data_IF_236161019986
#
_entry.id   IF_236161019986
#
_cell.length_a   1.000
_cell.length_b   1.000
_cell.length_c   1.000
_cell.angle_alpha   90.00
_cell.angle_beta   90.00
_cell.angle_gamma   90.00
#
_symmetry.space_group_name_H-M   'P 1'
#
loop_
_entity.id
_entity.type
_entity.pdbx_description
1 polymer ?
#
# COMPACT_ATOMS: atom_id res chain seq x y z
N UNK A 1 -26.97 -56.22 -17.30
CA UNK A 1 -27.06 -55.11 -16.51
C UNK A 1 -25.58 -54.48 -15.76
N UNK A 2 -24.70 -53.98 -16.45
CA UNK A 2 -23.50 -53.77 -15.69
C UNK A 2 -24.12 -52.65 -14.60
N UNK A 3 -23.81 -52.57 -13.74
CA UNK A 3 -23.40 -51.71 -12.87
C UNK A 3 -22.62 -50.64 -13.20
N UNK A 4 -23.41 -49.00 -13.36
CA UNK A 4 -22.94 -47.63 -13.77
C UNK A 4 -21.96 -47.68 -12.27
N UNK A 5 -20.53 -47.35 -12.76
CA UNK A 5 -19.38 -47.18 -11.79
C UNK A 5 -20.06 -45.76 -11.31
N UNK A 6 -19.76 -45.36 -10.47
CA UNK A 6 -19.39 -44.39 -9.60
C UNK A 6 -18.45 -43.23 -9.71
N UNK A 7 -18.07 -42.76 -10.96
CA UNK A 7 -17.14 -41.98 -11.29
C UNK A 7 -16.96 -40.80 -9.80
N UNK A 8 -16.28 -41.42 -8.82
CA UNK A 8 -16.30 -40.12 -7.77
C UNK A 8 -15.46 -39.41 -8.02
N UNK A 9 -15.74 -37.98 -8.30
CA UNK A 9 -15.43 -36.44 -9.08
C UNK A 9 -14.56 -36.16 -7.84
N UNK A 10 -13.34 -36.70 -8.50
CA UNK A 10 -12.32 -35.59 -7.49
C UNK A 10 -12.89 -33.99 -7.08
N UNK A 11 -12.03 -33.51 -6.22
CA UNK A 11 -12.33 -31.99 -5.59
C UNK A 11 -11.19 -31.48 -6.45
N UNK A 12 -10.38 -31.91 -7.45
CA UNK A 12 -9.06 -31.43 -7.97
C UNK A 12 -10.13 -31.09 -9.61
N UNK A 13 -11.52 -31.94 -9.56
CA UNK A 13 -11.76 -31.83 -10.93
C UNK A 13 -12.82 -30.80 -11.33
N UNK A 14 -13.38 -30.44 -10.26
CA UNK A 14 -14.29 -29.28 -9.85
C UNK A 14 -13.31 -27.61 -9.87
N UNK A 15 -12.34 -28.07 -9.39
CA UNK A 15 -11.05 -26.84 -9.66
C UNK A 15 -10.93 -25.58 -10.51
N UNK A 16 -11.45 -24.47 -10.05
CA UNK A 16 -11.77 -23.05 -11.08
C UNK A 16 -10.58 -23.28 -12.16
N UNK A 17 -11.49 -22.86 -13.43
CA UNK A 17 -10.52 -22.61 -14.64
C UNK A 17 -9.78 -21.01 -14.56
N UNK A 18 -8.39 -21.18 -13.76
CA UNK A 18 -7.57 -20.14 -14.10
C UNK A 18 -7.47 -19.07 -15.12
N UNK A 19 -8.18 -19.52 -15.97
CA UNK A 19 -7.65 -18.84 -16.98
C UNK A 19 -8.82 -17.47 -17.54
N UNK A 20 -10.33 -17.83 -16.70
CA UNK A 20 -11.09 -16.48 -16.06
C UNK A 20 -10.52 -15.51 -15.08
N UNK A 21 -9.93 -16.10 -14.73
CA UNK A 21 -9.55 -14.80 -13.61
C UNK A 21 -8.02 -14.33 -13.99
N UNK A 22 -7.81 -12.57 -13.79
CA UNK A 22 -6.70 -12.37 -13.74
C UNK A 22 -5.54 -12.67 -12.90
N UNK A 23 -4.18 -13.26 -13.33
CA UNK A 23 -3.35 -14.10 -12.08
C UNK A 23 -2.27 -11.71 -12.53
N UNK A 24 -1.79 -11.74 -11.46
CA UNK A 24 -0.67 -10.91 -11.41
C UNK A 24 -0.18 -10.44 -12.41
N UNK A 25 0.27 -11.12 -13.50
CA UNK A 25 1.08 -10.93 -15.00
C UNK A 25 0.22 -10.47 -15.61
N UNK A 26 -1.10 -10.52 -15.66
CA UNK A 26 -2.64 -10.00 -16.30
C UNK A 26 -2.86 -8.40 -15.60
N UNK A 27 -2.46 -8.12 -14.73
CA UNK A 27 -2.71 -6.82 -14.12
C UNK A 27 -1.66 -5.72 -14.27
N UNK A 28 -2.74 -4.88 -15.64
CA UNK A 28 -1.76 -3.62 -16.04
C UNK A 28 -1.13 -2.70 -14.91
N UNK A 29 -1.74 -2.31 -14.10
CA UNK A 29 -1.64 -1.37 -13.04
C UNK A 29 -0.70 -1.82 -11.89
N UNK A 30 -0.70 -3.41 -11.43
CA UNK A 30 0.49 -4.18 -11.09
C UNK A 30 1.82 -4.20 -11.37
N UNK A 31 1.92 -4.68 -12.98
CA UNK A 31 2.97 -4.53 -13.10
C UNK A 31 3.90 -3.58 -13.46
N UNK A 32 3.10 -1.68 -13.91
CA UNK A 32 3.47 -0.70 -14.13
C UNK A 32 4.25 -0.37 -12.68
N UNK A 33 3.44 -0.89 -11.76
CA UNK A 33 3.81 -0.32 -10.05
C UNK A 33 5.45 -0.97 -9.98
N UNK A 34 5.45 -2.44 -10.00
CA UNK A 34 6.72 -3.41 -10.13
C UNK A 34 7.56 -2.93 -10.64
N UNK A 35 7.57 -2.38 -12.14
CA UNK A 35 8.58 -2.07 -12.72
C UNK A 35 8.97 -0.53 -12.36
N UNK A 36 7.81 -0.10 -12.62
CA UNK A 36 8.36 1.84 -12.43
C UNK A 36 8.50 2.08 -11.02
N UNK A 37 8.30 1.83 -9.91
CA UNK A 37 8.32 2.36 -8.86
C UNK A 37 9.72 2.23 -8.17
N UNK A 38 10.21 1.38 -8.40
CA UNK A 38 11.97 1.26 -8.24
C UNK A 38 12.74 2.72 -8.98
N UNK A 39 11.91 3.25 -9.63
CA UNK A 39 12.85 4.57 -10.55
C UNK A 39 12.39 5.64 -9.95
N UNK A 40 11.11 5.96 -9.38
CA UNK A 40 10.03 6.95 -8.88
C UNK A 40 11.59 7.30 -7.53
N UNK A 41 11.69 8.66 -7.18
CA UNK A 41 12.32 9.39 -5.96
C UNK A 41 11.15 10.26 -6.01
N UNK A 42 10.88 10.60 -4.95
CA UNK A 42 10.00 11.45 -4.25
C UNK A 42 10.92 12.05 -3.01
N UNK A 43 10.84 13.63 -2.89
CA UNK A 43 11.28 14.72 -2.32
C UNK A 43 9.74 15.31 -1.27
N UNK A 44 10.13 15.65 0.25
CA UNK A 44 9.04 16.43 0.62
C UNK A 44 9.39 17.85 0.85
N UNK A 45 8.70 18.88 0.80
CA UNK A 45 9.00 20.08 0.74
C UNK A 45 8.54 20.96 1.98
N UNK A 46 9.79 20.36 2.95
CA UNK A 46 9.24 20.36 4.26
C UNK A 46 9.41 22.29 5.09
N UNK A 47 9.52 22.90 4.41
CA UNK A 47 9.30 24.53 4.32
C UNK A 47 8.26 24.96 3.72
N UNK A 48 7.38 24.59 3.16
CA UNK A 48 5.83 24.70 2.49
C UNK A 48 5.08 23.83 3.99
N UNK A 49 5.49 23.39 4.57
CA UNK A 49 4.85 22.43 5.77
C UNK A 49 3.78 23.72 6.59
N UNK A 50 2.22 23.53 6.42
CA UNK A 50 1.87 24.32 6.91
C UNK A 50 1.19 22.98 8.41
N UNK A 51 1.19 23.85 9.37
CA UNK A 51 0.95 22.95 10.95
C UNK A 51 -0.06 23.60 11.29
N UNK A 52 -1.39 23.05 10.85
CA UNK A 52 -2.79 23.27 11.40
C UNK A 52 -3.13 22.96 12.62
N UNK A 53 -4.58 23.18 12.73
CA UNK A 53 -5.45 22.42 14.07
C UNK A 53 -5.46 21.18 14.26
N UNK A 54 -6.08 20.50 12.92
CA UNK A 54 -6.16 19.41 12.65
C UNK A 54 -5.21 18.20 11.82
N UNK A 55 -4.48 18.77 11.34
CA UNK A 55 -3.41 18.14 10.18
C UNK A 55 -2.37 19.02 10.02
N UNK A 56 -1.01 18.13 9.41
CA UNK A 56 0.01 19.21 9.15
C UNK A 56 0.05 18.63 7.47
N UNK A 57 0.22 19.73 6.81
CA UNK A 57 -0.02 19.64 5.47
C UNK A 57 1.62 19.69 4.93
N UNK A 58 1.91 19.33 3.79
CA UNK A 58 3.17 19.61 2.92
C UNK A 58 3.07 19.38 1.89
N UNK A 59 3.92 19.37 0.72
CA UNK A 59 4.02 19.03 -0.45
C UNK A 59 5.10 17.88 -0.69
N UNK A 60 4.70 16.61 -2.06
CA UNK A 60 5.79 16.00 -1.88
C UNK A 60 5.90 16.04 -3.83
N UNK A 61 7.11 16.38 -4.09
CA UNK A 61 7.37 16.30 -5.18
C UNK A 61 8.26 14.97 -5.82
N UNK A 62 7.84 14.70 -6.83
CA UNK A 62 8.29 13.44 -7.89
C UNK A 62 9.35 14.30 -8.52
N UNK A 63 10.76 13.78 -8.06
CA UNK A 63 11.90 14.14 -8.81
C UNK A 63 11.91 13.79 -10.46
N UNK A 64 11.25 12.68 -10.73
CA UNK A 64 10.85 12.27 -12.33
C UNK A 64 10.19 12.93 -13.21
N UNK A 65 9.26 13.31 -12.52
CA UNK A 65 7.72 13.58 -13.19
C UNK A 65 7.16 14.91 -13.27
N UNK A 66 7.87 15.92 -12.08
CA UNK A 66 7.57 17.16 -11.22
C UNK A 66 6.68 17.37 -10.56
N UNK A 67 5.52 16.41 -10.91
CA UNK A 67 4.36 16.86 -10.22
C UNK A 67 4.59 16.93 -8.78
N UNK A 68 3.58 17.83 -8.18
CA UNK A 68 3.39 17.88 -7.03
C UNK A 68 2.00 17.53 -6.00
N UNK A 69 2.31 16.49 -5.00
CA UNK A 69 1.51 15.55 -4.48
C UNK A 69 1.27 16.56 -3.08
N UNK A 70 0.14 16.75 -2.79
CA UNK A 70 -0.22 17.10 -1.00
C UNK A 70 -0.03 16.41 -0.47
N UNK A 71 0.54 15.80 0.78
CA UNK A 71 0.59 15.31 1.91
C UNK A 71 -0.45 15.75 3.00
N UNK A 72 -0.92 14.92 3.80
CA UNK A 72 -1.62 15.35 4.89
C UNK A 72 -1.59 14.31 6.11
N UNK A 73 -0.84 15.00 7.13
CA UNK A 73 -0.65 13.63 8.28
C UNK A 73 -1.60 14.41 9.67
N UNK A 74 -2.97 13.40 9.91
CA UNK A 74 -3.68 13.77 11.10
C UNK A 74 -3.07 12.73 12.25
N UNK A 75 -2.81 13.11 13.54
CA UNK A 75 -3.39 12.91 14.57
C UNK A 75 -4.83 12.42 14.95
N UNK A 76 -4.99 11.38 15.51
CA UNK A 76 -6.88 11.07 16.03
C UNK A 76 -6.59 11.00 17.10
N UNK A 77 -7.58 10.55 18.01
CA UNK A 77 -7.80 10.19 19.33
C UNK A 77 -8.09 8.61 19.11
N UNK A 78 -7.40 7.96 20.16
CA UNK A 78 -7.03 6.40 20.41
C UNK A 78 -5.51 5.78 19.87
N UNK A 79 -5.17 7.10 20.17
CA UNK A 79 -3.28 6.28 19.29
C UNK A 79 -3.52 5.88 17.68
N UNK A 80 -4.10 6.66 17.12
CA UNK A 80 -4.11 6.51 15.34
C UNK A 80 -3.51 7.48 14.46
N UNK A 81 -2.52 7.56 13.62
CA UNK A 81 -2.37 8.49 12.73
C UNK A 81 -3.33 8.33 11.14
N UNK A 82 -3.20 9.08 10.46
CA UNK A 82 -4.18 8.93 9.14
C UNK A 82 -2.74 9.93 8.52
N UNK A 83 -2.60 9.22 7.31
CA UNK A 83 -2.02 9.56 6.40
C UNK A 83 -3.11 9.46 5.01
N UNK A 84 -2.91 10.94 4.58
CA UNK A 84 -3.68 11.00 2.99
C UNK A 84 -2.41 11.35 1.88
N UNK A 85 -2.24 10.96 0.96
CA UNK A 85 -1.73 11.62 -0.02
C UNK A 85 -2.78 11.53 -1.55
N UNK A 86 -2.44 12.87 -2.15
CA UNK A 86 -3.38 13.07 -3.12
C UNK A 86 -2.67 14.21 -4.53
N UNK A 87 -3.22 14.58 -5.58
CA UNK A 87 -2.69 15.34 -6.16
C UNK A 87 -2.87 16.97 -5.89
N UNK A 88 -1.58 17.62 -5.69
CA UNK A 88 -2.56 19.03 -5.18
C UNK A 88 -3.13 19.97 -6.25
N UNK A 89 -3.17 20.00 -7.69
CA UNK A 89 -4.17 20.41 -8.44
C UNK A 89 -4.45 19.04 -9.73
N UNK A 90 -5.89 18.05 -9.28
CA UNK A 90 -5.56 17.06 -10.32
C UNK A 90 -7.02 17.73 -11.34
N UNK A 91 -6.61 17.15 -12.48
CA UNK A 91 -7.59 17.78 -13.77
C UNK A 91 -9.07 17.07 -12.91
N UNK A 92 -9.20 15.95 -12.40
CA UNK A 92 -10.30 15.76 -11.59
C UNK A 92 -10.41 15.40 -10.38
N UNK A 93 -11.50 15.63 -9.54
CA UNK A 93 -11.41 15.34 -7.82
C UNK A 93 -10.75 13.35 -8.09
N UNK A 94 -10.11 13.27 -7.55
CA UNK A 94 -9.71 11.18 -7.06
C UNK A 94 -10.90 10.74 -5.99
N UNK A 95 -11.00 9.48 -6.28
CA UNK A 95 -12.07 9.26 -5.44
C UNK A 95 -11.68 8.74 -4.10
N UNK A 96 -12.08 9.39 -3.07
CA UNK A 96 -12.22 9.40 -1.97
C UNK A 96 -13.12 8.48 -1.06
N UNK A 97 -12.88 7.30 -0.42
CA UNK A 97 -14.56 6.52 0.10
C UNK A 97 -15.10 6.88 0.96
N UNK A 98 -16.38 6.90 0.94
CA UNK A 98 -17.09 7.64 1.69
C UNK A 98 -18.29 6.79 1.93
N UNK A 99 -18.58 6.78 2.93
CA UNK A 99 -19.61 6.28 4.54
C UNK A 99 -18.74 4.61 5.30
N UNK A 100 -17.54 4.28 4.88
CA UNK A 100 -16.96 3.37 5.94
C UNK A 100 -16.27 4.01 6.92
N UNK A 101 -16.11 5.13 7.10
CA UNK A 101 -15.46 5.95 8.45
C UNK A 101 -17.38 6.51 8.96
N UNK A 102 -17.47 5.59 10.14
CA UNK A 102 -19.30 6.00 10.89
C UNK A 102 -18.99 7.47 10.87
N UNK A 103 -18.03 7.89 11.39
CA UNK A 103 -17.93 10.05 11.87
C UNK A 103 -16.60 10.14 11.69
N UNK A 104 -16.82 11.53 11.53
CA UNK A 104 -15.83 12.51 11.45
C UNK A 104 -13.99 12.16 12.70
N UNK A 105 -13.34 11.41 12.76
CA UNK A 105 -12.72 11.01 13.90
C UNK A 105 -11.79 12.00 14.36
N UNK A 106 -11.75 12.27 15.20
CA UNK A 106 -11.51 13.18 16.75
C UNK A 106 -9.84 13.90 16.57
N UNK A 107 -9.70 14.76 16.24
CA UNK A 107 -8.39 14.84 15.71
C UNK A 107 -7.56 15.76 16.74
N UNK A 108 -6.31 15.36 16.98
CA UNK A 108 -5.48 15.69 17.68
C UNK A 108 -4.21 16.35 17.27
N UNK A 109 -4.16 17.59 17.69
CA UNK A 109 -2.55 18.28 17.47
C UNK A 109 -1.76 18.07 17.53
N UNK A 110 -0.87 18.05 16.35
CA UNK A 110 0.39 17.72 16.31
C UNK A 110 1.09 18.81 16.19
N UNK A 111 1.89 18.57 16.98
CA UNK A 111 3.17 19.57 16.80
C UNK A 111 4.60 19.53 16.84
N UNK A 112 5.27 20.30 16.19
CA UNK A 112 6.52 20.33 15.64
C UNK A 112 6.82 20.66 17.23
N UNK A 113 8.30 19.43 17.15
CA UNK A 113 9.63 19.78 17.89
C UNK A 113 10.81 20.12 17.23
N UNK A 114 12.06 20.48 17.93
CA UNK A 114 12.71 20.61 16.81
C UNK A 114 13.13 19.78 15.94
N UNK A 115 13.60 20.25 14.80
CA UNK A 115 14.39 19.27 13.49
C UNK A 115 15.57 20.14 12.82
N UNK A 116 16.21 19.03 12.21
CA UNK A 116 16.75 19.41 11.26
C UNK A 116 15.94 20.16 10.19
N UNK A 117 17.04 20.72 9.03
CA UNK A 117 16.63 21.19 7.75
C UNK A 117 15.65 20.19 7.00
N UNK A 118 16.64 19.03 7.22
CA UNK A 118 16.09 17.83 6.37
C UNK A 118 14.78 16.93 6.86
N UNK A 119 14.36 17.63 8.11
CA UNK A 119 13.24 16.48 9.13
C UNK A 119 12.33 16.90 9.38
N UNK A 120 11.30 16.59 9.85
CA UNK A 120 9.95 17.57 10.79
C UNK A 120 9.57 16.11 11.48
N UNK A 121 9.77 16.66 13.06
CA UNK A 121 9.52 15.52 13.97
C UNK A 121 7.99 16.21 14.81
N UNK A 122 6.92 15.41 14.31
CA UNK A 122 5.26 15.84 14.96
C UNK A 122 5.58 15.02 16.34
N UNK A 123 4.66 15.66 17.21
CA UNK A 123 4.14 14.75 18.06
C UNK A 123 2.90 15.06 19.18
N UNK A 124 2.06 14.62 19.67
CA UNK A 124 0.57 15.20 20.20
C UNK A 124 1.25 15.55 21.39
N UNK A 125 2.49 16.21 22.09
CA UNK A 125 2.88 16.49 23.12
C UNK A 125 2.71 16.08 24.21
N UNK A 126 2.06 14.78 24.69
CA UNK A 126 1.66 13.47 25.40
C UNK A 126 3.12 12.63 25.15
N UNK A 127 3.85 12.48 23.80
CA UNK A 127 4.61 11.81 23.35
C UNK A 127 4.12 10.26 22.56
N UNK A 128 2.60 9.90 22.98
CA UNK A 128 2.25 8.96 22.45
C UNK A 128 1.61 8.78 21.07
N UNK A 129 2.07 9.80 20.47
CA UNK A 129 1.75 10.04 19.02
C UNK A 129 2.87 10.91 18.83
N UNK A 130 3.96 10.04 17.78
CA UNK A 130 5.57 10.49 17.90
C UNK A 130 5.50 9.76 16.51
N UNK A 131 5.83 10.68 15.02
CA UNK A 131 6.64 10.43 14.34
C UNK A 131 7.66 11.70 13.21
N UNK A 132 8.49 10.86 12.60
CA UNK A 132 9.68 11.24 11.74
C UNK A 132 9.12 11.64 10.66
N UNK A 133 9.30 12.99 9.93
CA UNK A 133 9.15 12.93 8.44
C UNK A 133 10.73 13.01 8.23
N UNK A 134 11.23 12.55 6.88
CA UNK A 134 12.71 12.86 6.72
C UNK A 134 11.95 13.39 4.80
N UNK A 135 12.94 14.38 4.40
CA UNK A 135 12.64 15.07 2.84
C UNK A 135 13.13 14.49 2.06
N UNK A 136 14.32 13.83 1.95
CA UNK A 136 14.95 13.03 0.84
C UNK A 136 15.56 12.12 0.97
N UNK A 137 15.16 10.95 0.95
CA UNK A 137 14.39 10.65 0.36
C UNK A 137 13.23 10.95 0.79
N UNK A 138 12.10 11.22 0.53
CA UNK A 138 10.46 11.09 1.43
C UNK A 138 10.31 9.93 2.04
N UNK A 139 10.18 10.08 3.89
CA UNK A 139 9.91 8.59 4.50
C UNK A 139 9.33 9.21 6.07
N UNK A 140 8.47 8.50 6.24
CA UNK A 140 7.55 8.62 7.80
C UNK A 140 8.41 7.52 8.41
N UNK A 141 8.77 7.90 9.84
CA UNK A 141 9.10 6.77 10.67
C UNK A 141 8.24 7.22 11.91
N UNK A 142 7.12 5.91 12.23
CA UNK A 142 6.23 6.20 13.39
C UNK A 142 7.52 6.14 14.59
N UNK A 143 7.03 6.63 15.43
CA UNK A 143 7.83 6.50 16.83
C UNK A 143 7.15 6.02 18.47
N UNK A 144 7.53 5.01 18.88
CA UNK A 144 7.08 4.88 19.81
C UNK A 144 8.14 4.12 20.98
N UNK A 145 8.00 4.75 22.36
CA UNK A 145 9.02 3.96 23.21
C UNK A 145 10.41 4.71 22.88
N UNK A 146 10.71 5.68 21.66
CA UNK A 146 12.10 5.96 21.59
C UNK A 146 12.64 4.76 20.38
N UNK A 147 11.45 3.91 19.99
CA UNK A 147 11.92 2.93 18.87
C UNK A 147 11.24 3.10 17.67
N UNK A 148 11.74 3.52 16.68
CA UNK A 148 10.94 3.11 15.59
C UNK A 148 10.13 1.70 15.20
N UNK A 149 8.81 1.91 15.20
CA UNK A 149 8.26 0.07 15.41
C UNK A 149 7.82 0.27 13.59
N UNK A 150 7.23 1.41 12.71
CA UNK A 150 6.78 1.14 11.18
C UNK A 150 7.49 2.46 11.08
N UNK A 151 7.75 2.15 9.62
CA UNK A 151 8.23 3.15 8.72
C UNK A 151 7.50 3.08 7.05
N UNK A 152 7.19 4.02 6.83
CA UNK A 152 6.64 4.25 5.21
C UNK A 152 7.31 5.28 4.46
N UNK A 153 7.12 4.45 3.40
CA UNK A 153 8.31 4.64 2.16
C UNK A 153 9.83 4.49 2.41
N UNK A 154 9.92 3.34 3.40
CA UNK A 154 11.41 3.26 3.54
C UNK A 154 12.14 2.76 2.18
N UNK A 155 11.85 1.65 1.46
CA UNK A 155 11.72 1.55 0.41
C UNK A 155 11.86 2.08 -0.87
N UNK A 156 11.69 3.24 -0.65
CA UNK A 156 10.86 4.00 -1.90
C UNK A 156 9.82 3.47 -2.88
N UNK A 157 8.69 2.77 -2.58
CA UNK A 157 8.26 2.05 -3.22
C UNK A 157 6.75 3.21 -3.27
N UNK A 158 6.58 4.14 -2.61
CA UNK A 158 5.67 5.45 -2.90
C UNK A 158 5.89 5.60 -4.30
N UNK A 159 4.45 5.24 -5.41
CA UNK A 159 4.26 5.69 -6.31
C UNK A 159 2.54 6.40 -6.73
N UNK A 160 2.93 6.97 -7.67
CA UNK A 160 1.62 8.04 -8.22
C UNK A 160 1.33 8.22 -9.52
N UNK A 161 0.31 7.80 -10.12
CA UNK A 161 0.03 8.20 -11.28
C UNK A 161 -0.29 9.36 -11.50
N UNK A 162 -0.43 10.15 -11.85
CA UNK A 162 -0.90 11.37 -12.44
C UNK A 162 -2.00 11.37 -13.16
N UNK A 163 -3.00 12.04 -12.83
CA UNK A 163 -4.58 11.67 -14.06
C UNK A 163 -3.76 12.68 -15.20
N UNK A 164 -4.03 12.09 -16.95
CA UNK A 164 -3.64 12.36 -17.42
C UNK A 164 -4.93 12.73 -19.01
N UNK A 165 -4.59 14.02 -19.68
CA UNK A 165 -5.36 13.56 -20.74
C UNK A 165 -5.37 12.61 -21.96
N UNK A 166 -5.66 12.26 -22.31
CA UNK A 166 -5.82 11.42 -23.76
C UNK A 166 -5.27 11.89 -24.64
N UNK A 167 -4.20 11.22 -25.26
CA UNK A 167 -3.50 11.58 -26.46
C UNK A 167 -3.64 12.34 -27.62
N UNK A 168 -5.49 11.69 -28.13
CA UNK A 168 -6.32 11.37 -28.86
C UNK A 168 -7.02 12.97 -28.48
N UNK A 169 -7.31 13.94 -27.73
CA UNK A 169 -7.40 15.00 -27.62
C UNK A 169 -6.36 15.63 -27.53
N UNK A 170 -4.92 15.32 -26.86
CA UNK A 170 -4.05 16.96 -27.39
C UNK A 170 -4.12 17.20 -28.97
N UNK A 171 -3.97 15.94 -29.71
CA UNK A 171 -3.52 15.94 -31.04
C UNK A 171 -5.05 17.53 -31.75
N UNK A 172 -6.00 17.55 -31.10
CA UNK A 172 -6.76 18.24 -31.39
C UNK A 172 -6.93 19.60 -30.85
N UNK A 173 -6.29 20.04 -29.93
CA UNK A 173 -5.95 20.72 -29.49
C UNK A 173 -4.38 22.21 -29.27
N UNK A 174 -3.36 21.27 -30.11
CA UNK A 174 -2.51 21.72 -30.27
C UNK A 174 -1.49 21.41 -31.55
N UNK A 175 -1.45 22.73 -32.14
CA UNK A 175 -0.52 22.46 -33.45
C UNK A 175 0.81 22.62 -32.86
N UNK A 176 1.50 21.47 -33.02
CA UNK A 176 2.98 21.43 -32.87
C UNK A 176 3.69 22.01 -32.18
N UNK A 177 4.89 21.05 -31.72
CA UNK A 177 6.24 21.43 -30.83
C UNK A 177 6.10 21.69 -29.78
N UNK A 178 6.38 19.91 -28.89
CA UNK A 178 7.57 19.42 -27.73
C UNK A 178 7.16 18.46 -27.62
N UNK A 179 8.94 18.08 -27.93
CA UNK A 179 9.35 16.07 -27.37
C UNK A 179 9.09 16.04 -26.35
N UNK A 180 9.00 15.17 -25.63
CA UNK A 180 9.69 14.07 -24.77
C UNK A 180 8.79 13.96 -23.55
N UNK A 181 8.15 12.52 -23.56
CA UNK A 181 9.43 10.95 -23.68
C UNK A 181 8.48 9.79 -23.75
N UNK A 182 8.32 10.20 -25.31
CA UNK A 182 7.12 9.05 -25.23
C UNK A 182 7.80 7.63 -25.61
N UNK A 183 6.99 6.69 -24.77
CA UNK A 183 7.24 5.07 -24.83
C UNK A 183 6.79 4.83 -26.22
N UNK A 184 7.19 3.68 -26.98
CA UNK A 184 7.00 3.43 -28.36
C UNK A 184 5.93 2.99 -28.39
N UNK A 185 4.86 3.00 -29.19
CA UNK A 185 3.51 2.76 -29.20
C UNK A 185 3.52 0.75 -28.58
N UNK A 186 3.95 -0.21 -29.13
CA UNK A 186 4.78 -1.54 -28.40
C UNK A 186 4.80 -1.17 -27.06
N UNK A 187 5.34 -0.39 -26.11
CA UNK A 187 5.59 -0.27 -24.93
C UNK A 187 4.24 0.44 -24.17
N UNK A 188 3.29 1.46 -25.19
CA UNK A 188 2.39 1.85 -24.34
C UNK A 188 0.77 0.57 -23.98
N UNK A 189 1.31 -0.43 -25.37
CA UNK A 189 0.15 -1.13 -25.00
C UNK A 189 0.66 -2.42 -24.02
N UNK A 190 1.53 -2.95 -23.85
CA UNK A 190 2.34 -3.53 -23.37
C UNK A 190 2.06 -3.11 -21.86
N UNK A 191 2.39 -1.66 -21.61
CA UNK A 191 1.97 -1.23 -20.02
C UNK A 191 0.55 -0.98 -19.88
N UNK A 192 -0.44 -0.98 -21.27
CA UNK A 192 -1.79 -1.31 -20.56
C UNK A 192 -2.33 0.40 -20.27
N UNK A 193 -1.45 1.07 -20.51
CA UNK A 193 -1.99 2.45 -19.93
C UNK A 193 -3.39 3.45 -20.35
N UNK A 194 -3.82 3.24 -21.82
CA UNK A 194 -5.31 3.45 -21.60
C UNK A 194 -6.37 2.79 -22.57
N UNK A 195 -5.66 1.39 -22.97
CA UNK A 195 -6.68 0.44 -22.81
C UNK A 195 -6.30 -0.72 -22.35
N UNK A 196 -6.60 -1.63 -21.82
CA UNK A 196 -6.94 -3.24 -21.69
C UNK A 196 -7.63 -4.12 -22.16
N UNK A 197 -7.25 -5.30 -22.72
CA UNK A 197 -8.14 -6.07 -23.22
C UNK A 197 -8.25 -7.68 -21.89
N UNK A 198 -9.10 -8.12 -21.36
CA UNK A 198 -8.78 -9.41 -20.77
C UNK A 198 -9.78 -10.60 -21.35
N UNK A 199 -9.49 -11.40 -21.82
CA UNK A 199 -10.86 -12.16 -22.80
C UNK A 199 -11.42 -11.75 -24.14
N UNK A 200 -12.35 -11.79 -23.90
CA UNK A 200 -13.50 -10.94 -24.67
C UNK A 200 -14.17 -9.34 -24.25
N UNK A 201 -13.74 -9.33 -23.36
CA UNK A 201 -13.37 -7.73 -22.42
C UNK A 201 -12.59 -6.90 -22.70
N UNK A 202 -12.75 -5.25 -23.36
CA UNK A 202 -12.13 -4.48 -23.18
C UNK A 202 -12.42 -2.98 -22.45
N UNK A 203 -11.39 -3.02 -21.52
CA UNK A 203 -11.59 -1.86 -20.64
C UNK A 203 -10.57 -0.55 -21.05
N UNK A 204 -11.78 0.79 -21.39
CA UNK A 204 -11.08 1.63 -21.71
C UNK A 204 -11.22 2.49 -21.42
N UNK A 205 -9.37 2.91 -20.29
CA UNK A 205 -9.30 3.86 -19.50
C UNK A 205 -9.21 5.28 -19.60
N UNK A 206 -10.73 5.80 -19.05
CA UNK A 206 -10.80 7.48 -19.64
C UNK A 206 -9.67 8.36 -19.66
N UNK A 207 -9.50 8.17 -18.37
CA UNK A 207 -8.11 9.15 -17.42
C UNK A 207 -6.88 8.60 -17.31
N UNK A 208 -6.55 7.64 -18.20
CA UNK A 208 -4.99 6.59 -18.55
C UNK A 208 -4.71 6.27 -17.10
N UNK A 209 -3.38 5.81 -17.13
CA UNK A 209 -2.85 5.53 -15.79
C UNK A 209 -3.11 6.20 -14.05
N UNK A 210 -3.80 5.71 -13.63
CA UNK A 210 -3.95 6.48 -12.04
C UNK A 210 -3.78 5.93 -10.84
N UNK A 211 -3.24 4.53 -10.96
CA UNK A 211 -2.90 4.00 -9.46
C UNK A 211 -1.85 4.28 -8.81
N UNK A 212 -1.94 3.87 -7.07
CA UNK A 212 -1.35 4.62 -6.21
C UNK A 212 -0.39 3.28 -5.60
N UNK A 213 0.49 3.64 -4.90
CA UNK A 213 1.39 2.56 -3.99
C UNK A 213 1.92 2.50 -2.87
N UNK A 214 2.36 2.32 -1.70
CA UNK A 214 2.76 2.96 -0.49
C UNK A 214 3.57 1.46 -0.03
N UNK A 215 4.75 1.60 0.28
CA UNK A 215 5.21 0.38 1.16
C UNK A 215 5.34 0.74 2.26
N UNK A 216 5.26 -0.01 3.62
CA UNK A 216 5.62 -0.22 4.84
C UNK A 216 6.48 -1.13 5.46
N UNK A 217 7.46 -0.80 6.05
CA UNK A 217 8.40 -1.77 7.12
C UNK A 217 8.13 -1.64 8.36
N UNK A 218 7.57 -2.97 8.57
CA UNK A 218 7.06 -3.26 10.04
C UNK A 218 8.38 -4.12 10.93
N UNK A 219 8.78 -2.89 11.91
CA UNK A 219 10.29 -3.28 12.87
C UNK A 219 10.12 -4.58 13.80
N UNK A 220 10.29 -5.45 13.87
CA UNK A 220 10.43 -6.65 14.78
C UNK A 220 9.28 -7.42 14.51
N UNK A 221 8.39 -7.49 13.50
CA UNK A 221 7.33 -8.03 13.19
C UNK A 221 7.92 -9.07 12.19
N UNK A 222 6.91 -9.99 12.52
CA UNK A 222 7.58 -11.57 11.70
C UNK A 222 5.65 -12.39 11.47
N UNK A 223 4.74 -11.78 12.11
CA UNK A 223 3.51 -12.18 12.12
C UNK A 223 2.35 -11.49 11.82
N UNK A 224 1.91 -11.37 10.24
CA UNK A 224 1.17 -10.53 10.14
C UNK A 224 -0.44 -11.39 9.47
N UNK A 225 -1.22 -10.90 10.03
CA UNK A 225 -2.72 -11.22 9.54
C UNK A 225 -3.68 -10.16 9.06
N UNK A 226 -5.12 -10.64 8.71
CA UNK A 226 -6.19 -9.88 7.87
C UNK A 226 -6.54 -9.91 6.56
N UNK A 227 -6.45 -8.84 5.92
CA UNK A 227 -6.71 -8.52 4.92
C UNK A 227 -7.70 -9.83 3.85
N UNK A 228 -8.84 -10.18 4.20
CA UNK A 228 -9.64 -10.97 3.99
C UNK A 228 -10.46 -10.60 2.73
N UNK A 229 -10.93 -11.78 1.96
CA UNK A 229 -11.26 -12.95 1.97
C UNK A 229 -10.18 -13.77 0.86
N UNK A 230 -9.34 -14.49 1.68
CA UNK A 230 -8.95 -15.46 1.01
C UNK A 230 -8.94 -16.98 1.36
N UNK A 231 -9.08 -17.93 0.73
CA UNK A 231 -8.81 -19.33 1.28
C UNK A 231 -7.30 -19.88 1.38
N UNK A 232 -6.82 -19.06 2.80
CA UNK A 232 -5.65 -19.56 2.94
C UNK A 232 -4.94 -19.49 4.21
N UNK A 233 -3.86 -19.74 5.25
CA UNK A 233 -3.77 -20.12 6.39
C UNK A 233 -4.21 -18.30 6.73
N UNK A 234 -4.48 -18.16 8.54
CA UNK A 234 -4.51 -17.20 9.13
C UNK A 234 -3.51 -16.40 9.20
N UNK A 235 -2.16 -16.95 9.47
CA UNK A 235 -1.16 -16.12 8.89
C UNK A 235 -0.53 -16.05 7.76
N UNK A 236 -0.66 -14.62 7.25
CA UNK A 236 -0.31 -13.93 6.17
C UNK A 236 0.67 -14.89 5.52
N UNK A 237 1.17 -15.31 4.42
CA UNK A 237 2.43 -15.77 3.60
C UNK A 237 3.45 -14.61 3.19
N UNK A 238 4.19 -15.48 2.54
CA UNK A 238 5.16 -14.11 2.00
C UNK A 238 4.98 -14.52 0.75
N UNK A 239 4.97 -13.28 -0.14
CA UNK A 239 4.89 -12.79 -1.53
C UNK A 239 6.14 -13.23 -2.50
N UNK A 240 6.94 -13.46 -2.17
CA UNK A 240 8.03 -13.88 -2.71
C UNK A 240 8.12 -15.23 -4.23
N UNK A 241 6.87 -16.16 -4.11
CA UNK A 241 6.46 -16.67 -5.02
C UNK A 241 6.24 -16.20 -6.35
N UNK A 242 5.48 -14.63 -6.17
CA UNK A 242 5.14 -14.03 -7.43
C UNK A 242 3.95 -13.78 -7.56
N UNK A 243 3.02 -14.04 -6.62
CA UNK A 243 1.81 -14.03 -6.35
C UNK A 243 1.43 -13.40 -4.97
N UNK A 244 1.04 -11.96 -5.33
CA UNK A 244 0.34 -10.83 -4.29
C UNK A 244 -0.89 -11.56 -4.18
N UNK A 245 -1.18 -11.05 -2.38
CA UNK A 245 -2.96 -10.85 -2.15
C UNK A 245 -3.85 -10.35 -2.78
N UNK A 246 -4.31 -10.46 -3.77
CA UNK A 246 -5.75 -9.51 -4.21
C UNK A 246 -6.62 -9.58 -3.41
N UNK A 247 -7.54 -7.79 -3.59
CA UNK A 247 -8.39 -7.72 -2.82
C UNK A 247 -9.36 -7.23 -4.20
N UNK A 248 -10.26 -8.00 -4.76
CA UNK A 248 -10.94 -7.63 -5.62
C UNK A 248 -12.42 -8.28 -5.61
N UNK A 249 -13.47 -8.21 -5.41
CA UNK A 249 -14.84 -8.92 -4.73
C UNK A 249 -14.73 -9.49 -6.27
N UNK A 250 -15.05 -10.94 -6.24
CA UNK A 250 -14.77 -11.66 -7.33
C UNK A 250 -16.35 -13.04 -7.20
N UNK A 251 -16.67 -13.47 -8.05
CA UNK A 251 -17.77 -14.41 -7.92
C UNK A 251 -17.04 -15.69 -8.36
N UNK A 252 -16.04 -16.37 -7.48
CA UNK A 252 -15.31 -17.74 -7.67
C UNK A 252 -15.92 -19.06 -7.13
N UNK A 253 -16.22 -19.59 -7.98
CA UNK A 253 -16.98 -20.67 -8.17
C UNK A 253 -15.52 -22.05 -7.61
N UNK A 254 -15.61 -22.82 -6.80
CA UNK A 254 -14.73 -23.70 -7.20
C UNK A 254 -13.46 -23.15 -6.45
N UNK A 255 -13.30 -22.06 -5.84
CA UNK A 255 -11.71 -21.86 -5.52
C UNK A 255 -11.37 -22.78 -4.82
N UNK A 256 -9.91 -22.22 -5.08
CA UNK A 256 -8.50 -23.09 -4.15
C UNK A 256 -8.55 -22.93 -3.17
N UNK A 257 -7.82 -23.81 -2.14
CA UNK A 257 -7.45 -23.76 -0.84
C UNK A 257 -6.00 -23.61 -1.22
N UNK A 258 -5.32 -22.60 -0.20
CA UNK A 258 -3.99 -22.06 -0.12
C UNK A 258 -3.54 -21.22 -1.21
N UNK A 259 -4.54 -20.39 -1.80
CA UNK A 259 -4.47 -19.33 -2.80
C UNK A 259 -4.60 -18.23 -2.10
N UNK A 260 -3.83 -17.41 -2.96
CA UNK A 260 -3.75 -15.71 -2.31
C UNK A 260 -4.90 -14.71 -3.28
N UNK A 261 -5.36 -15.55 -4.17
CA UNK A 261 -6.76 -14.74 -5.13
C UNK A 261 -7.92 -14.51 -3.99
N UNK A 262 -8.16 -13.18 -4.40
CA UNK A 262 -9.58 -12.78 -3.84
C UNK A 262 -10.70 -13.53 -3.87
N UNK A 263 -11.21 -14.04 -3.21
CA UNK A 263 -12.73 -14.56 -3.39
C UNK A 263 -13.61 -12.89 -3.25
N UNK A 264 -15.00 -13.49 -2.36
CA UNK A 264 -15.97 -12.33 -2.33
C UNK A 264 -16.17 -11.43 -1.80
N UNK A 265 -15.12 -10.78 -0.56
CA UNK A 265 -15.01 -9.96 0.10
C UNK A 265 -13.89 -9.18 -0.28
N UNK A 266 -13.78 -8.25 0.54
CA UNK A 266 -12.65 -7.56 0.36
C UNK A 266 -12.27 -6.61 1.91
N UNK A 267 -11.65 -6.90 3.01
CA UNK A 267 -11.36 -6.04 4.03
C UNK A 267 -9.67 -5.13 3.86
N UNK A 268 -9.33 -4.36 3.75
CA UNK A 268 -8.40 -3.49 3.53
C UNK A 268 -7.77 -3.37 4.80
N UNK A 269 -7.99 -4.03 5.81
CA UNK A 269 -6.99 -3.78 7.15
C UNK A 269 -5.84 -4.88 7.19
N UNK A 270 -4.82 -4.63 7.47
CA UNK A 270 -3.82 -5.85 8.47
C UNK A 270 -3.64 -5.25 9.88
N UNK A 271 -2.95 -6.78 10.27
CA UNK A 271 -2.78 -6.72 11.65
C UNK A 271 -1.07 -7.02 11.80
N UNK A 272 -0.45 -6.51 12.48
CA UNK A 272 1.29 -7.32 12.81
C UNK A 272 1.05 -7.57 14.18
N UNK A 273 1.51 -8.77 14.50
CA UNK A 273 1.82 -8.48 15.74
C UNK A 273 2.96 -9.45 16.53
N UNK A 274 3.47 -9.34 17.62
CA UNK A 274 4.91 -9.93 18.29
C UNK A 274 4.41 -9.63 19.41
N UNK A 275 5.08 -10.15 20.67
CA UNK A 275 5.46 -10.28 22.03
C UNK A 275 5.31 -8.83 22.33
N UNK A 276 4.36 -8.33 23.39
CA UNK A 276 4.30 -7.40 23.60
C UNK A 276 3.38 -6.04 22.52
N UNK A 277 3.18 -6.05 21.36
CA UNK A 277 2.79 -5.33 20.47
C UNK A 277 2.57 -5.43 19.47
N UNK A 278 0.69 -4.76 18.93
CA UNK A 278 0.24 -5.24 17.82
C UNK A 278 0.08 -3.84 17.00
N UNK A 279 0.39 -3.96 15.85
CA UNK A 279 0.05 -2.92 15.08
C UNK A 279 -1.10 -2.96 13.97
N UNK A 280 -2.01 -1.89 13.63
CA UNK A 280 -2.70 -2.06 12.46
C UNK A 280 -2.08 -0.99 11.20
N UNK A 281 -2.47 -1.24 10.16
CA UNK A 281 -2.33 -0.52 8.95
C UNK A 281 -3.93 -1.15 8.14
N UNK A 282 -4.53 0.07 8.36
CA UNK A 282 -6.25 0.15 7.42
C UNK A 282 -5.66 1.05 6.18
N UNK A 283 -6.27 0.12 5.27
CA UNK A 283 -6.04 1.07 3.85
C UNK A 283 -6.74 1.25 3.24
N UNK A 284 -7.78 2.68 3.32
CA UNK A 284 -8.83 2.93 2.81
C UNK A 284 -8.61 3.09 1.33
N UNK A 285 -9.02 2.39 0.62
CA UNK A 285 -9.11 2.24 -0.96
C UNK A 285 -10.02 1.57 -1.07
N UNK A 286 -11.09 1.91 -2.41
CA UNK A 286 -12.65 0.73 -2.68
C UNK A 286 -12.14 0.24 -3.74
N UNK A 287 -10.77 0.48 -4.41
CA UNK A 287 -10.32 -0.06 -5.88
C UNK A 287 -9.64 -0.86 -5.75
N UNK A 288 -9.35 -1.99 -7.02
CA UNK A 288 -8.58 -3.59 -6.94
C UNK A 288 -7.54 -3.17 -6.20
N UNK A 289 -7.11 -3.97 -5.33
CA UNK A 289 -6.18 -3.70 -4.40
C UNK A 289 -4.63 -5.01 -4.30
N UNK A 290 -3.78 -4.95 -4.72
CA UNK A 290 -2.26 -6.02 -4.50
C UNK A 290 -1.47 -5.52 -3.27
N UNK A 291 -1.45 -6.49 -2.74
CA UNK A 291 -0.80 -6.43 -1.19
C UNK A 291 0.52 -7.04 -1.17
N UNK A 292 1.23 -7.01 -1.89
CA UNK A 292 2.81 -7.72 -1.17
C UNK A 292 3.64 -7.70 -0.10
N UNK A 293 3.65 -8.84 0.40
CA UNK A 293 4.24 -9.12 2.14
C UNK A 293 6.09 -9.90 1.40
N UNK A 294 6.84 -9.30 2.31
CA UNK A 294 8.34 -9.72 2.10
C UNK A 294 8.76 -9.83 3.61
N UNK A 295 8.97 -11.08 4.36
CA UNK A 295 9.38 -11.20 5.67
C UNK A 295 10.69 -11.19 5.55
N UNK A 296 11.83 -10.58 6.08
CA UNK A 296 12.84 -10.49 6.26
C UNK A 296 13.36 -11.40 7.68
N UNK A 297 13.65 -12.71 8.02
CA UNK A 297 13.71 -12.90 8.90
C UNK A 297 15.17 -12.62 9.86
N UNK A 298 15.04 -12.67 11.34
CA UNK A 298 16.47 -12.39 11.49
C UNK A 298 17.26 -13.53 11.57
N UNK A 299 18.13 -12.86 10.62
CA UNK A 299 19.47 -13.62 10.59
C UNK A 299 20.67 -14.07 11.84
N UNK A 300 20.24 -15.64 12.88
CA UNK A 300 21.75 -15.80 13.16
C UNK A 300 22.54 -16.64 12.36
N UNK A 301 23.55 -16.32 12.90
CA UNK A 301 24.95 -17.18 12.21
C UNK A 301 25.83 -16.64 10.96
N UNK A 302 26.42 -16.15 11.14
CA UNK A 302 27.99 -15.88 10.70
C UNK A 302 28.93 -17.01 10.71
N UNK A 303 28.90 -18.31 10.47
CA UNK A 303 30.37 -18.86 10.63
C UNK A 303 31.74 -18.47 9.98
N UNK A 304 32.18 -17.71 11.09
CA UNK A 304 33.76 -16.95 10.53
C UNK A 304 34.43 -18.11 10.91
N UNK A 305 35.24 -18.59 10.12
CA UNK A 305 36.44 -19.85 9.76
C UNK A 305 37.68 -19.04 10.89
N UNK A 306 37.69 -18.21 11.70
CA UNK A 306 38.47 -17.69 12.91
C UNK A 306 38.04 -17.18 13.84
N UNK A 307 38.02 -18.62 15.22
CA UNK A 307 38.10 -17.83 16.43
C UNK A 307 36.68 -17.33 17.27
N UNK A 308 36.60 -18.23 18.50
CA UNK A 308 35.51 -18.04 19.49
C UNK A 308 35.54 -16.67 19.82
N UNK A 309 35.15 -15.25 18.95
CA UNK A 309 34.41 -13.92 19.30
C UNK A 309 33.61 -12.90 18.46
N UNK A 310 32.25 -13.96 17.94
CA UNK A 310 31.61 -13.39 16.99
C UNK A 310 31.11 -12.16 17.42
N UNK A 311 30.83 -10.59 17.21
CA UNK A 311 30.41 -9.92 17.47
C UNK A 311 28.65 -10.42 16.99
N UNK A 312 27.64 -10.10 17.76
CA UNK A 312 26.59 -10.21 17.80
C UNK A 312 26.01 -8.78 17.00
N UNK A 313 25.92 -9.16 15.53
CA UNK A 313 24.96 -8.75 14.94
C UNK A 313 23.43 -8.67 15.37
N UNK A 314 22.74 -7.88 16.11
CA UNK A 314 21.42 -8.51 16.32
C UNK A 314 20.52 -7.76 15.43
N UNK A 315 20.23 -8.61 14.19
CA UNK A 315 19.32 -8.51 12.87
C UNK A 315 17.86 -8.71 13.70
N UNK A 316 17.35 -7.19 13.89
CA UNK A 316 15.77 -7.44 13.99
C UNK A 316 15.31 -7.88 12.99
N UNK A 317 14.08 -8.58 13.03
CA UNK A 317 13.24 -9.19 11.56
C UNK A 317 12.84 -8.09 11.42
N UNK A 318 12.27 -7.97 10.36
CA UNK A 318 11.62 -7.00 9.57
C UNK A 318 10.22 -7.50 8.20
N UNK A 319 9.34 -6.87 8.53
CA UNK A 319 8.37 -7.54 7.46
C UNK A 319 7.99 -6.36 6.63
N UNK A 320 8.32 -6.10 4.99
CA UNK A 320 7.78 -5.24 4.43
C UNK A 320 6.37 -5.53 3.98
N UNK A 321 5.46 -4.51 3.87
CA UNK A 321 4.22 -4.74 3.13
C UNK A 321 4.03 -3.60 2.03
N UNK A 322 3.81 -3.66 0.69
CA UNK A 322 3.78 -3.31 -0.04
C UNK A 322 2.06 -3.17 -1.03
N UNK A 323 1.65 -1.57 -0.63
CA UNK A 323 -0.14 -1.80 -1.16
C UNK A 323 0.06 -1.21 -2.47
N UNK A 324 -1.34 -1.58 -3.23
CA UNK A 324 -1.29 -1.07 -4.78
C UNK A 324 -2.05 -0.98 -4.98
N UNK A 325 -3.01 0.14 -5.22
CA UNK A 325 -4.17 0.17 -5.83
C UNK A 325 -4.63 0.82 -7.32
N UNK A 326 -5.58 0.65 -7.89
CA UNK A 326 -5.82 1.03 -9.25
C UNK A 326 -6.57 2.31 -9.29
N UNK A 327 -6.66 2.79 -8.73
CA UNK A 327 -7.60 4.19 -8.42
C UNK A 327 -7.64 5.08 -6.98
N UNK A 328 -8.07 6.36 -6.62
CA UNK A 328 -8.37 6.67 -5.50
C UNK A 328 -7.22 7.60 -4.92
N UNK A 329 -7.07 7.69 -3.89
CA UNK A 329 -6.09 8.47 -3.00
C UNK A 329 -5.56 7.29 -2.43
N UNK A 330 -3.96 7.67 -1.76
CA UNK A 330 -3.53 7.42 -0.81
C UNK A 330 -4.09 7.69 0.73
N UNK A 331 -4.86 7.00 1.37
CA UNK A 331 -5.35 6.84 2.61
C UNK A 331 -5.48 5.95 3.52
N UNK A 332 -4.57 6.25 4.56
CA UNK A 332 -4.31 5.42 5.64
C UNK A 332 -4.45 5.33 7.05
N UNK A 333 -4.44 4.37 7.98
CA UNK A 333 -4.49 4.78 9.28
C UNK A 333 -3.98 3.76 9.40
N UNK A 334 -2.83 4.71 10.58
CA UNK A 334 -2.18 3.59 11.01
C UNK A 334 -2.34 3.55 12.75
N UNK A 335 -2.75 2.45 13.07
CA UNK A 335 -3.47 1.74 14.59
C UNK A 335 -1.87 1.30 15.41
N UNK A 336 -1.49 2.28 16.38
CA UNK A 336 -0.16 2.00 17.20
C UNK A 336 -0.49 1.02 18.03
N UNK A 337 -1.81 0.59 18.49
CA UNK A 337 -1.89 -0.45 19.88
C UNK A 337 -1.59 0.15 21.49
N UNK A 338 -1.23 -0.37 22.24
CA UNK A 338 0.02 -1.98 21.58
C UNK A 338 -0.28 -3.01 21.80
N UNK A 339 -1.48 -3.53 22.53
CA UNK A 339 -2.33 -4.45 22.59
C UNK A 339 -2.87 -4.87 21.59
N UNK A 340 -3.50 -6.19 21.11
CA UNK A 340 -4.49 -6.66 20.50
C UNK A 340 -5.84 -5.90 20.68
N UNK A 341 -5.94 -6.08 21.81
CA UNK A 341 -7.65 -5.34 21.86
C UNK A 341 -7.72 -3.74 21.71
N UNK A 342 -6.55 -3.39 22.11
CA UNK A 342 -6.36 -1.27 21.75
C UNK A 342 -6.27 -1.50 20.47
N UNK A 343 -6.18 -1.79 19.15
CA UNK A 343 -6.00 -2.27 17.86
C UNK A 343 -7.14 -2.44 17.43
N UNK A 344 -8.11 -3.75 18.00
CA UNK A 344 -9.32 -3.53 17.92
C UNK A 344 -10.26 -2.42 18.35
N UNK A 345 -9.91 -2.01 19.57
CA UNK A 345 -11.16 -0.60 19.53
C UNK A 345 -10.44 0.36 18.81
N UNK A 346 -9.22 0.56 18.58
CA UNK A 346 -8.94 1.46 17.61
C UNK A 346 -9.61 1.45 16.19
N UNK A 347 -9.87 0.11 15.27
CA UNK A 347 -10.44 0.01 14.16
C UNK A 347 -11.94 0.31 14.41
N UNK A 348 -12.59 -0.26 15.26
CA UNK A 348 -14.18 0.01 15.77
C UNK A 348 -14.79 0.99 15.63
N UNK A 349 -13.40 2.23 16.59
CA UNK A 349 -13.48 3.53 16.94
C UNK A 349 -13.76 4.13 14.80
N UNK A 350 -13.09 3.83 14.14
CA UNK A 350 -13.14 4.10 12.65
C UNK A 350 -14.78 3.69 11.43
N UNK A 351 -14.59 2.65 11.83
CA UNK A 351 -15.91 1.42 10.98
C UNK A 351 -17.19 1.17 11.65
N UNK A 352 -17.42 0.71 13.07
CA UNK A 352 -18.06 0.37 13.66
C UNK A 352 -19.09 1.55 13.97
N UNK A 353 -20.43 1.77 13.59
CA UNK A 353 -22.02 2.57 14.26
C UNK A 353 -21.64 3.15 15.86
#
# INVERSE_FOLDING_TARGET
MEAAGKEEISVEDEAVDKNIFKDCSKIAFYRRQKQLSRRATYQASLDSATIGKDSTKFQIISETTKVSLLAEVYGIEGNIFRLKINEETPLKPRYEVPDVLTSKPSTVRLISCSGDADSLVLTDGKGDLKCNITANPFKIDLVSQEEVVMSINSLGQLYFEHLQIPLKQRAAKENKEDTSVDASQEDQEDLGLWEEKFGKFVDVKVNGPASVGLDFSLHGFEHLYGIPQHAESHQLKNTSDGDAYRLYNLDVYGYKIHDKMGIYGSVPYLLAHKLGRTLGIFWLNASETLVEINTEPAVKYTLTQMGPVAAKQKVRCRTDVHWMSESGIIDVFLLTGPTPSDVFKQYSYLTEP
#
